data_IF_073194866768
#
_entry.id   IF_073194866768
#
_cell.length_a   1.000
_cell.length_b   1.000
_cell.length_c   1.000
_cell.angle_alpha   90.00
_cell.angle_beta   90.00
_cell.angle_gamma   90.00
#
_symmetry.space_group_name_H-M   'P 1'
#
loop_
_entity.id
_entity.type
_entity.pdbx_description
1 polymer ?
#
# COMPACT_ATOMS: atom_id res chain seq x y z
N UNK A 1 2.07 31.50 -2.92
CA UNK A 1 1.70 30.50 -2.15
C UNK A 1 0.96 28.87 -3.50
N UNK A 2 1.64 28.28 -4.41
CA UNK A 2 1.40 27.56 -4.81
C UNK A 2 1.00 26.15 -4.58
N UNK A 3 -0.22 25.58 -4.62
CA UNK A 3 -0.54 24.72 -4.37
C UNK A 3 0.10 22.97 -4.44
N UNK A 4 0.66 22.27 -4.00
CA UNK A 4 1.81 21.19 -4.53
C UNK A 4 0.56 19.98 -5.02
N UNK A 5 0.62 20.61 -6.45
CA UNK A 5 0.03 19.66 -7.50
C UNK A 5 1.15 17.86 -7.04
N UNK A 6 0.34 17.09 -6.89
CA UNK A 6 1.18 15.75 -6.50
C UNK A 6 1.73 15.25 -7.81
N UNK A 7 2.80 16.27 -8.31
CA UNK A 7 3.14 16.39 -10.06
C UNK A 7 4.65 16.08 -9.84
N UNK A 8 4.52 14.87 -8.80
CA UNK A 8 5.78 13.74 -8.70
C UNK A 8 5.34 12.16 -8.83
N UNK A 9 5.44 11.59 -10.25
CA UNK A 9 5.49 10.20 -10.78
C UNK A 9 6.81 9.39 -9.79
N UNK A 10 6.74 9.36 -8.68
CA UNK A 10 7.58 9.39 -7.22
C UNK A 10 6.86 8.77 -5.87
N UNK A 11 6.00 8.87 -5.98
CA UNK A 11 4.93 8.47 -4.90
C UNK A 11 4.89 7.38 -4.57
N UNK A 12 5.44 6.90 -3.28
CA UNK A 12 4.88 5.69 -2.63
C UNK A 12 4.19 4.85 -3.15
N UNK A 13 3.65 4.72 -3.98
CA UNK A 13 2.04 3.68 -4.12
C UNK A 13 1.99 2.20 -2.82
N UNK A 14 3.28 2.00 -2.60
CA UNK A 14 2.85 0.79 -1.61
C UNK A 14 2.14 1.21 -0.63
N UNK A 15 2.14 2.86 -0.39
CA UNK A 15 1.40 3.47 0.78
C UNK A 15 -0.12 3.77 0.40
N UNK A 16 -0.45 4.04 -0.90
CA UNK A 16 -1.59 4.23 -1.59
C UNK A 16 -2.76 3.50 -0.80
N UNK A 17 -3.56 4.74 -0.50
CA UNK A 17 -4.63 4.12 -0.01
C UNK A 17 -5.84 3.91 -1.31
N UNK A 18 -7.28 2.65 -1.00
CA UNK A 18 -8.24 2.51 -2.19
C UNK A 18 -9.12 3.80 -2.83
N UNK A 19 -9.04 4.43 -1.66
CA UNK A 19 -9.75 5.67 -1.84
C UNK A 19 -8.70 6.94 -2.52
N UNK A 20 -7.60 6.86 -2.49
CA UNK A 20 -6.71 7.86 -3.44
C UNK A 20 -6.96 7.33 -4.90
N UNK A 21 -6.46 6.13 -4.68
CA UNK A 21 -6.44 4.99 -6.58
C UNK A 21 -8.49 5.67 -7.17
N UNK A 22 -9.08 5.67 -6.11
CA UNK A 22 -10.20 6.18 -6.94
C UNK A 22 -10.20 7.73 -7.24
N UNK A 23 -9.74 8.41 -7.05
CA UNK A 23 -9.73 10.37 -7.05
C UNK A 23 -10.63 10.65 -6.17
N UNK A 24 -10.93 10.01 -4.79
CA UNK A 24 -11.83 10.78 -3.55
C UNK A 24 -10.37 12.06 -3.48
N UNK A 25 -11.44 12.24 -2.23
CA UNK A 25 -10.10 13.43 -1.58
C UNK A 25 -9.39 12.51 -0.65
N UNK A 26 -8.23 13.04 -0.57
CA UNK A 26 -7.41 12.82 0.48
C UNK A 26 -7.90 12.80 2.07
N UNK A 27 -8.20 12.37 3.00
CA UNK A 27 -8.67 12.11 4.36
C UNK A 27 -8.01 11.74 5.28
N UNK A 28 -8.49 12.02 6.51
CA UNK A 28 -7.20 11.56 7.70
C UNK A 28 -7.44 10.50 7.67
N UNK A 29 -8.38 9.40 7.36
CA UNK A 29 -8.34 7.97 6.86
C UNK A 29 -7.05 7.69 5.97
N UNK A 30 -6.81 8.21 5.32
CA UNK A 30 -5.84 7.67 4.11
C UNK A 30 -4.47 7.95 5.10
N UNK A 31 -3.86 8.82 6.12
CA UNK A 31 -3.00 8.72 7.27
C UNK A 31 -2.85 7.39 7.30
N UNK A 32 -4.31 6.88 8.24
CA UNK A 32 -4.30 5.90 9.25
C UNK A 32 -3.40 4.44 8.19
N UNK A 33 -4.69 4.64 7.08
CA UNK A 33 -3.99 3.62 5.93
C UNK A 33 -2.69 3.34 5.39
N UNK A 34 -1.86 4.62 5.08
CA UNK A 34 -0.28 4.88 4.95
C UNK A 34 0.34 4.47 6.30
N UNK A 35 0.17 4.45 7.56
CA UNK A 35 0.14 4.25 9.25
C UNK A 35 0.70 2.73 8.91
N UNK A 36 -0.92 2.29 8.54
CA UNK A 36 -1.04 0.25 8.61
C UNK A 36 0.01 0.30 7.76
N UNK A 37 0.35 0.20 6.21
CA UNK A 37 1.39 -0.36 5.53
C UNK A 37 3.05 -0.04 6.07
N UNK A 38 2.86 0.85 6.67
CA UNK A 38 4.34 1.24 7.56
C UNK A 38 4.58 0.13 8.53
N UNK A 39 3.57 -0.26 9.78
CA UNK A 39 3.64 -1.49 10.50
C UNK A 39 3.90 -2.54 9.67
N UNK A 40 2.99 -3.09 8.86
CA UNK A 40 2.88 -4.01 7.70
C UNK A 40 4.70 -4.20 7.33
N UNK A 41 5.25 -3.06 6.92
CA UNK A 41 6.57 -3.21 6.63
C UNK A 41 7.70 -3.52 7.38
N UNK A 42 7.33 -2.94 8.58
CA UNK A 42 8.25 -3.43 10.18
C UNK A 42 7.95 -4.96 10.21
N UNK A 43 7.16 -5.33 10.35
CA UNK A 43 6.13 -6.78 10.52
C UNK A 43 7.04 -7.84 10.23
N UNK A 44 6.59 -7.49 8.43
CA UNK A 44 6.84 -8.82 7.52
C UNK A 44 8.05 -8.21 6.30
N UNK A 45 8.46 -7.41 6.72
CA UNK A 45 9.49 -7.20 5.67
C UNK A 45 9.70 -6.83 4.02
N UNK A 46 7.90 -6.82 4.00
CA UNK A 46 7.47 -7.12 2.53
C UNK A 46 6.01 -5.79 2.89
N UNK A 47 5.68 -5.48 1.25
CA UNK A 47 4.55 -4.70 0.98
C UNK A 47 3.07 -5.92 0.87
N UNK A 48 1.92 -5.33 1.46
CA UNK A 48 1.10 -5.85 1.15
C UNK A 48 0.44 -6.11 -0.32
N UNK A 49 0.17 -5.15 -0.78
CA UNK A 49 -0.46 -4.60 -2.20
C UNK A 49 0.09 -4.60 -2.84
N UNK A 50 0.94 -3.48 -3.81
CA UNK A 50 1.22 -2.90 -4.86
C UNK A 50 3.07 -2.21 -4.37
N UNK A 51 3.67 -3.16 -5.10
CA UNK A 51 5.47 -2.74 -4.80
C UNK A 51 6.00 -1.88 -6.10
N UNK A 52 5.17 -1.89 -7.12
CA UNK A 52 5.92 -1.11 -7.96
C UNK A 52 4.61 -0.35 -8.89
N UNK A 53 4.81 0.55 -9.91
CA UNK A 53 3.90 1.55 -10.33
C UNK A 53 3.02 0.46 -11.27
N UNK A 54 3.82 -0.32 -11.98
CA UNK A 54 3.36 -1.47 -12.98
C UNK A 54 2.38 -2.15 -12.50
N UNK A 55 2.48 -2.97 -11.36
CA UNK A 55 1.39 -3.08 -10.12
C UNK A 55 -0.21 -2.64 -10.59
N UNK A 56 -0.01 -1.72 -10.89
CA UNK A 56 -1.77 -0.54 -11.45
C UNK A 56 -2.06 -1.44 -12.22
N UNK A 57 -1.49 -1.76 -13.39
CA UNK A 57 -1.97 -2.70 -14.71
C UNK A 57 -2.40 -3.83 -14.04
N UNK A 58 -1.84 -4.32 -13.33
CA UNK A 58 -2.33 -5.77 -12.87
C UNK A 58 -3.55 -5.86 -11.73
N UNK A 59 -4.91 -6.09 -12.52
CA UNK A 59 -6.67 -6.10 -11.82
C UNK A 59 -6.63 -6.89 -10.65
N UNK A 60 -5.69 -8.07 -10.71
CA UNK A 60 -5.72 -8.78 -9.10
C UNK A 60 -5.14 -8.23 -8.43
N UNK A 61 -4.35 -7.60 -8.12
CA UNK A 61 -3.75 -6.79 -7.35
C UNK A 61 -4.01 -5.56 -7.24
N UNK A 62 -4.77 -5.25 -7.94
CA UNK A 62 -5.68 -3.18 -7.56
C UNK A 62 -6.89 -4.03 -6.87
N UNK A 63 -7.32 -5.29 -7.23
CA UNK A 63 -8.79 -5.77 -6.74
C UNK A 63 -8.70 -6.01 -4.92
N UNK A 64 -7.62 -6.43 -4.70
CA UNK A 64 -6.97 -6.99 -3.58
C UNK A 64 -7.11 -5.76 -2.57
N UNK A 65 -5.64 -4.94 -2.78
CA UNK A 65 -6.25 -3.43 -2.81
C UNK A 65 -7.53 -2.91 -2.41
N UNK A 66 -8.25 -2.46 -3.38
CA UNK A 66 -9.67 -2.23 -3.11
C UNK A 66 -10.41 -2.95 -1.78
N UNK A 67 -10.40 -4.08 -1.89
CA UNK A 67 -11.05 -5.36 -1.28
C UNK A 67 -9.83 -4.99 0.13
N UNK A 68 -8.87 -4.85 0.14
CA UNK A 68 -8.50 -4.83 1.62
C UNK A 68 -7.85 -6.29 1.88
N UNK A 69 -7.87 -6.96 1.25
CA UNK A 69 -7.45 -8.07 1.42
C UNK A 69 -5.94 -8.52 1.56
N UNK A 70 -5.72 -8.65 2.93
CA UNK A 70 -4.26 -9.25 2.94
C UNK A 70 -3.94 -10.76 3.56
N UNK A 71 -3.03 -11.01 3.60
CA UNK A 71 -2.45 -12.57 4.40
C UNK A 71 -1.37 -12.51 4.76
N UNK A 72 -1.09 -12.82 6.20
CA UNK A 72 -0.02 -12.61 6.68
C UNK A 72 0.69 -14.36 6.30
N UNK A 73 1.98 -14.08 6.04
CA UNK A 73 2.76 -15.33 5.71
C UNK A 73 3.19 -15.83 6.91
N UNK A 74 2.70 -16.40 7.31
CA UNK A 74 3.54 -17.53 8.39
C UNK A 74 4.92 -17.73 7.88
N UNK A 75 5.81 -16.59 8.23
CA UNK A 75 7.09 -17.31 8.50
C UNK A 75 7.36 -18.87 9.38
N UNK A 76 7.61 -19.48 8.40
CA UNK A 76 7.73 -20.87 9.46
C UNK A 76 9.45 -20.66 9.87
N UNK A 77 8.95 -20.64 11.08
CA UNK A 77 10.30 -20.56 11.70
C UNK A 77 10.94 -21.59 11.65
N UNK A 78 12.26 -22.01 10.43
CA UNK A 78 12.86 -23.42 10.50
C UNK A 78 13.76 -22.99 11.92
N UNK A 79 13.08 -23.75 12.77
CA UNK A 79 13.67 -23.96 14.09
C UNK A 79 14.73 -25.07 13.34
N UNK A 80 15.81 -24.56 12.73
CA UNK A 80 17.07 -25.26 12.99
C UNK A 80 17.81 -24.98 14.23
N UNK A 81 17.38 -26.49 15.50
CA UNK A 81 18.14 -26.23 16.62
C UNK A 81 18.38 -28.03 16.76
#
# INVERSE_FOLDING_TARGET
MRLATLVAACGTIYTASPEVLTGNTYTTQTDVWSAGVCLWCLLVNDVPFLKEMEDLQDQEKVEKLKKARYTFKDEKVSASA
#
